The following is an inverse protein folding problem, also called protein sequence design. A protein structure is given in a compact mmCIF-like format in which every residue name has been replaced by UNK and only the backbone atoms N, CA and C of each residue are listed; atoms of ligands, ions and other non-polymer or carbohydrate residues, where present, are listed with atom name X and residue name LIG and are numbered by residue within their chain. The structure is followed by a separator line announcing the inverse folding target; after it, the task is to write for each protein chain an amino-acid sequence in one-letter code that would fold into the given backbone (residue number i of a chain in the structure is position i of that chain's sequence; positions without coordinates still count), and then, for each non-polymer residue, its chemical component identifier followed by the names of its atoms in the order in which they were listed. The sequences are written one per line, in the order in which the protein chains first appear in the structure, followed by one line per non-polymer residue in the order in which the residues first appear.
data_IF_885738842603
#
_entry.id   IF_885738842603
#
_cell.length_a   1.000
_cell.length_b   1.000
_cell.length_c   1.000
_cell.angle_alpha   90.00
_cell.angle_beta   90.00
_cell.angle_gamma   90.00
#
_symmetry.space_group_name_H-M   'P 1'
#
loop_
_entity.id
_entity.type
_entity.pdbx_description
1 polymer ?
#
# COMPACT_ATOMS: atom_id res chain seq x y z
N UNK A 1 -9.39 -4.66 19.46
CA UNK A 1 -8.08 -4.00 18.49
C UNK A 1 -8.82 -2.38 18.92
N UNK A 2 -7.79 -1.75 19.46
CA UNK A 2 -7.61 -0.47 19.80
C UNK A 2 -7.10 0.67 18.85
N UNK A 3 -8.02 1.72 18.43
CA UNK A 3 -7.82 2.35 16.94
C UNK A 3 -7.95 3.91 17.79
N UNK A 4 -7.45 4.71 16.85
CA UNK A 4 -6.90 6.13 17.08
C UNK A 4 -7.08 6.95 15.86
N UNK A 5 -7.44 8.47 15.93
CA UNK A 5 -7.71 9.09 15.13
C UNK A 5 -6.57 9.88 14.67
N UNK A 6 -6.22 10.23 13.57
CA UNK A 6 -5.69 10.82 12.96
C UNK A 6 -5.26 12.14 13.82
N UNK A 7 -5.57 12.71 14.38
CA UNK A 7 -5.70 14.14 15.13
C UNK A 7 -5.65 13.58 16.30
N UNK A 8 -5.64 12.60 16.88
CA UNK A 8 -5.53 12.29 18.56
C UNK A 8 -4.00 11.88 18.48
N UNK A 9 -3.46 10.99 17.11
CA UNK A 9 -2.13 10.21 16.78
C UNK A 9 -0.92 11.73 16.57
N UNK A 10 -1.73 12.51 15.63
CA UNK A 10 -0.86 13.72 15.46
C UNK A 10 -0.44 14.43 16.77
N UNK A 11 -1.34 14.74 18.32
CA UNK A 11 -1.35 15.41 19.33
C UNK A 11 -0.29 14.57 20.15
N UNK A 12 -0.61 13.02 19.95
CA UNK A 12 0.56 12.49 20.41
C UNK A 12 2.12 12.08 20.18
N UNK A 13 2.09 12.31 18.50
CA UNK A 13 3.56 12.35 18.29
C UNK A 13 3.60 14.21 18.48
N UNK A 14 3.23 14.87 18.81
CA UNK A 14 3.48 16.85 19.05
C UNK A 14 4.46 16.15 20.24
N UNK A 15 3.46 15.63 21.17
CA UNK A 15 3.95 15.56 22.87
C UNK A 15 5.13 14.72 22.53
N UNK A 16 5.21 13.46 22.14
CA UNK A 16 5.95 12.53 22.10
C UNK A 16 6.86 11.62 20.83
N UNK A 17 7.46 12.61 20.16
CA UNK A 17 8.20 12.61 18.96
C UNK A 17 8.68 10.94 18.89
N UNK A 18 9.16 10.23 19.38
CA UNK A 18 9.23 8.96 19.44
C UNK A 18 8.38 7.85 19.47
N UNK A 19 6.97 8.32 19.93
CA UNK A 19 6.40 7.28 19.79
C UNK A 19 6.75 6.20 18.61
N UNK A 20 6.31 4.88 18.55
CA UNK A 20 7.00 4.13 17.22
C UNK A 20 5.28 3.93 16.51
N UNK A 21 5.60 4.43 14.90
CA UNK A 21 4.63 4.84 13.96
C UNK A 21 5.23 3.61 13.20
N UNK A 22 4.87 2.85 12.94
CA UNK A 22 4.84 1.59 12.07
C UNK A 22 3.81 1.83 10.34
N UNK A 23 4.26 2.29 9.15
CA UNK A 23 3.43 2.36 7.96
C UNK A 23 3.39 0.70 7.31
N UNK A 24 2.53 -0.44 7.07
CA UNK A 24 2.42 -1.28 6.50
C UNK A 24 2.30 -1.23 5.43
N UNK A 25 2.22 0.04 4.15
CA UNK A 25 1.82 -0.11 3.06
C UNK A 25 3.50 -0.72 2.27
N UNK A 26 3.25 -0.34 0.95
CA UNK A 26 4.53 -1.32 -0.02
C UNK A 26 5.26 -0.13 -0.06
N UNK A 27 6.80 -0.15 0.00
CA UNK A 27 7.65 0.62 -0.12
C UNK A 27 7.52 2.30 -1.20
N UNK A 28 6.62 1.51 -2.19
CA UNK A 28 6.28 2.71 -3.57
C UNK A 28 5.00 3.50 -2.72
N UNK A 29 4.54 2.90 -1.92
CA UNK A 29 3.32 3.93 -1.37
C UNK A 29 3.73 4.85 -0.36
N UNK A 30 4.73 4.41 0.38
CA UNK A 30 5.28 5.12 1.27
C UNK A 30 6.27 5.77 1.11
N UNK A 31 7.09 5.65 -0.28
CA UNK A 31 8.10 7.15 -1.07
C UNK A 31 7.30 8.48 -1.10
N UNK A 32 6.11 7.66 -2.02
CA UNK A 32 4.91 8.76 -2.40
C UNK A 32 4.75 10.01 -1.62
N UNK A 33 4.04 9.61 -0.06
CA UNK A 33 3.41 9.67 0.53
C UNK A 33 3.23 9.34 1.98
N UNK A 34 4.03 9.77 3.24
CA UNK A 34 4.01 8.81 4.32
C UNK A 34 3.59 10.56 5.93
N UNK A 35 3.38 9.49 6.90
CA UNK A 35 3.80 10.37 8.11
C UNK A 35 5.20 10.58 8.48
N UNK A 36 5.85 11.82 8.57
CA UNK A 36 7.02 12.20 8.94
C UNK A 36 7.87 11.31 9.72
N UNK A 37 6.90 11.09 10.91
CA UNK A 37 7.54 9.78 11.96
C UNK A 37 7.34 8.67 11.47
N UNK A 38 6.92 8.01 10.43
CA UNK A 38 6.52 6.56 10.03
C UNK A 38 7.92 6.13 9.75
N UNK A 39 7.87 5.00 10.50
CA UNK A 39 9.09 3.69 9.55
C UNK A 39 8.29 2.67 8.88
N UNK A 40 8.80 2.49 8.08
CA UNK A 40 8.36 2.00 6.54
C UNK A 40 8.41 0.29 6.91
N UNK A 41 7.84 -0.56 6.91
CA UNK A 41 7.61 -1.93 7.22
C UNK A 41 6.73 -2.73 6.58
N UNK A 42 6.84 -2.85 5.18
CA UNK A 42 5.44 -3.65 4.56
C UNK A 42 5.21 -5.21 5.25
N UNK A 43 3.80 -4.93 5.31
CA UNK A 43 2.82 -5.88 5.95
C UNK A 43 3.30 -7.45 5.53
N UNK A 44 3.77 -7.89 4.40
CA UNK A 44 4.58 -9.03 3.97
C UNK A 44 5.96 -9.28 4.54
N UNK A 45 6.71 -8.13 4.89
CA UNK A 45 8.26 -8.14 5.79
C UNK A 45 7.78 -8.18 7.50
N UNK A 46 6.41 -8.15 7.84
CA UNK A 46 6.40 -7.95 9.35
C UNK A 46 6.44 -9.40 9.60
N UNK A 47 7.57 -10.00 9.63
CA UNK A 47 7.70 -11.18 10.63
C UNK A 47 8.11 -11.18 12.17
N UNK A 48 7.88 -12.41 12.89
CA UNK A 48 8.20 -12.46 14.08
C UNK A 48 9.74 -11.77 14.67
N UNK A 49 9.16 -10.79 15.34
CA UNK A 49 10.97 -10.22 15.65
C UNK A 49 11.77 -9.40 14.96
N UNK A 50 10.29 -8.92 13.83
CA UNK A 50 11.39 -7.61 12.70
C UNK A 50 11.05 -6.48 13.50
N UNK A 51 10.24 -6.18 14.39
CA UNK A 51 10.61 -5.29 15.29
C UNK A 51 11.07 -5.29 16.54
N UNK A 52 12.01 -4.54 16.46
CA UNK A 52 12.91 -4.17 17.99
C UNK A 52 12.59 -3.23 18.67
N UNK A 53 11.03 -2.96 18.96
CA UNK A 53 10.33 -2.26 19.73
C UNK A 53 10.34 -2.99 21.55
N UNK A 54 9.46 -2.18 22.06
CA UNK A 54 9.31 -2.89 23.25
C UNK A 54 7.60 -3.27 23.35
N UNK A 55 7.65 -4.41 23.80
CA UNK A 55 5.77 -4.94 23.60
C UNK A 55 5.21 -4.28 24.43
N UNK A 56 5.53 -4.01 25.38
CA UNK A 56 4.63 -3.19 26.80
C UNK A 56 4.11 -1.98 26.15
N UNK A 57 4.85 -1.07 25.25
CA UNK A 57 4.29 0.36 24.57
C UNK A 57 2.98 0.20 23.44
N UNK A 58 2.71 1.12 23.27
CA UNK A 58 1.58 1.68 22.04
C UNK A 58 2.54 1.66 20.50
N UNK A 59 2.11 0.97 19.70
CA UNK A 59 2.69 0.84 18.43
C UNK A 59 1.73 1.43 17.38
N UNK A 60 1.92 2.66 16.85
CA UNK A 60 0.65 2.71 16.12
C UNK A 60 0.75 2.16 14.44
N UNK A 61 -0.31 2.28 13.92
CA UNK A 61 0.42 1.24 12.83
C UNK A 61 -0.84 1.94 11.77
N UNK A 62 -0.30 2.37 10.35
CA UNK A 62 -0.90 2.91 9.45
C UNK A 62 -0.86 2.03 8.37
N UNK A 63 -1.90 2.53 7.49
CA UNK A 63 -1.75 1.76 5.77
C UNK A 63 -2.53 3.11 4.87
N UNK A 64 -2.98 2.42 4.09
CA UNK A 64 -4.00 3.26 2.92
C UNK A 64 -4.83 3.45 3.82
N UNK A 65 -5.63 2.34 4.47
CA UNK A 65 -7.66 2.63 4.62
C UNK A 65 -7.51 2.40 6.10
N UNK A 66 -6.72 1.50 6.58
CA UNK A 66 -7.00 0.94 7.82
C UNK A 66 -6.71 -0.54 7.74
N UNK A 67 -7.60 -0.98 6.78
CA UNK A 67 -7.23 -2.88 6.53
C UNK A 67 -6.02 -3.67 6.76
N UNK A 68 -4.97 -3.18 5.95
CA UNK A 68 -4.08 -3.53 6.25
C UNK A 68 -3.49 -3.71 7.91
N UNK A 69 -3.72 -2.26 8.29
CA UNK A 69 -2.90 -2.30 9.42
C UNK A 69 -3.47 -2.81 10.70
N UNK A 70 -5.19 -3.03 10.29
CA UNK A 70 -5.52 -4.37 11.38
C UNK A 70 -5.31 -5.67 11.36
N UNK A 71 -5.01 -6.36 10.03
CA UNK A 71 -4.24 -7.45 9.79
C UNK A 71 -2.44 -7.53 10.32
N UNK A 72 -2.11 -6.42 10.39
CA UNK A 72 -0.47 -6.34 11.10
C UNK A 72 -0.55 -6.15 12.63
N UNK A 73 -1.90 -5.74 13.20
CA UNK A 73 -2.48 -5.39 14.65
C UNK A 73 -2.68 -6.48 15.32
N UNK A 74 -3.58 -7.92 14.29
CA UNK A 74 -3.50 -8.62 14.43
C UNK A 74 -2.35 -9.76 14.82
N UNK A 75 -1.70 -9.29 13.85
CA UNK A 75 -0.02 -10.19 14.07
C UNK A 75 0.89 -9.91 14.88
N UNK A 76 0.77 -8.65 15.13
CA UNK A 76 1.61 -7.82 16.56
C UNK A 76 1.07 -8.58 17.42
N UNK A 77 -0.47 -8.84 18.12
CA UNK A 77 -0.46 -9.33 19.38
C UNK A 77 -0.48 -10.72 19.68
N UNK A 78 -0.42 -11.23 18.26
CA UNK A 78 0.20 -12.90 18.18
C UNK A 78 1.72 -13.12 18.90
N UNK A 79 2.25 -11.74 18.49
CA UNK A 79 3.72 -11.82 18.92
C UNK A 79 3.97 -11.37 20.19
N UNK A 80 3.05 -10.84 20.94
CA UNK A 80 2.95 -10.41 22.34
C UNK A 80 2.94 -8.99 22.25
N UNK A 81 2.83 -8.13 21.63
CA UNK A 81 2.38 -6.63 21.88
C UNK A 81 1.30 -6.70 22.21
N UNK A 82 1.38 -5.74 23.46
CA UNK A 82 0.37 -5.29 24.32
C UNK A 82 -0.83 -4.38 23.69
N UNK A 83 0.00 -3.77 22.80
CA UNK A 83 -0.72 -2.31 22.42
C UNK A 83 -0.67 -2.53 21.13
N UNK A 84 -0.94 -2.92 20.06
CA UNK A 84 -0.96 -2.27 18.59
C UNK A 84 -2.23 -1.58 18.77
N UNK A 85 -2.14 -0.75 18.07
CA UNK A 85 -3.20 0.84 17.68
C UNK A 85 -3.21 0.94 15.90
N UNK A 86 -4.82 0.66 15.29
CA UNK A 86 -4.56 1.27 13.95
C UNK A 86 -5.11 2.76 14.31
N UNK A 87 -4.51 3.43 13.13
CA UNK A 87 -5.18 4.88 12.58
C UNK A 87 -5.99 4.51 11.33
N UNK A 88 -7.17 4.96 12.14
CA UNK A 88 -8.67 4.99 11.27
C UNK A 88 -8.52 5.58 10.46
N UNK A 89 -8.79 5.08 9.58
CA UNK A 89 -8.76 5.95 7.58
C UNK A 89 -7.71 6.00 7.07
N UNK A 90 -6.35 5.32 7.93
CA UNK A 90 -5.18 5.28 7.52
C UNK A 90 -4.27 6.62 6.66
N UNK A 91 -3.63 6.45 6.12
CA UNK A 91 -2.85 7.94 5.26
C UNK A 91 -3.76 8.70 4.61
N UNK A 92 -5.13 8.02 3.97
CA UNK A 92 -5.86 8.93 3.40
C UNK A 92 -6.90 9.72 4.55
N UNK A 93 -7.42 9.48 5.67
CA UNK A 93 -7.80 10.18 6.65
C UNK A 93 -6.60 11.21 7.07
N UNK A 94 -5.20 11.13 7.33
CA UNK A 94 -4.24 12.19 7.69
C UNK A 94 -4.56 13.30 6.84
N UNK A 95 -4.21 12.64 5.71
CA UNK A 95 -4.15 13.61 4.61
C UNK A 95 -5.50 14.49 4.28
N UNK A 96 -6.73 13.78 4.33
CA UNK A 96 -8.02 15.02 4.78
C UNK A 96 -8.30 15.62 5.69
N UNK A 97 -7.63 14.99 7.05
CA UNK A 97 -6.91 16.27 8.18
C UNK A 97 -6.09 16.87 7.61
N UNK A 98 -5.89 17.06 6.86
CA UNK A 98 -4.85 18.32 6.64
C UNK A 98 -3.13 18.05 7.29
N UNK A 99 -3.02 17.26 7.76
CA UNK A 99 -2.11 17.23 8.66
C UNK A 99 -0.50 16.68 7.94
N UNK A 100 0.87 16.98 8.63
CA UNK A 100 2.01 16.47 8.03
C UNK A 100 2.33 15.85 7.36
N UNK A 101 2.93 15.71 6.66
CA UNK A 101 3.31 14.66 5.47
C UNK A 101 4.56 15.00 4.87
N UNK A 102 5.41 13.99 4.69
CA UNK A 102 6.43 13.82 3.89
C UNK A 102 6.47 13.40 2.22
N UNK A 103 6.40 13.63 1.30
CA UNK A 103 6.09 13.36 0.38
C UNK A 103 7.45 13.54 -0.61
N UNK A 104 7.57 12.74 -1.10
CA UNK A 104 8.87 11.97 -1.84
C UNK A 104 9.16 13.28 -3.64
N UNK A 105 10.11 13.28 -3.72
CA UNK A 105 10.53 13.89 -4.96
C UNK A 105 9.95 13.10 -6.49
N UNK A 106 10.41 11.69 -6.02
CA UNK A 106 10.20 10.91 -7.30
C UNK A 106 8.77 10.67 -7.64
N UNK A 107 7.79 11.15 -8.31
CA UNK A 107 6.55 11.04 -9.03
C UNK A 107 6.35 9.22 -9.37
N UNK A 108 6.66 8.36 -8.58
CA UNK A 108 6.30 7.14 -8.72
C UNK A 108 4.95 6.92 -9.16
N UNK A 109 4.96 6.04 -10.02
CA UNK A 109 3.34 5.97 -10.75
C UNK A 109 2.81 4.84 -10.07
N UNK A 110 2.14 5.10 -8.79
CA UNK A 110 1.23 4.34 -8.25
C UNK A 110 0.93 2.55 -9.12
N UNK A 111 1.47 1.34 -8.61
CA UNK A 111 0.99 0.22 -8.94
C UNK A 111 -0.32 0.13 -9.76
N UNK A 112 -1.15 0.31 -9.08
CA UNK A 112 -2.24 0.79 -9.77
C UNK A 112 -2.52 1.17 -10.82
N UNK A 113 -2.01 2.63 -10.94
CA UNK A 113 -1.79 3.14 -12.24
C UNK A 113 -0.86 2.69 -13.17
N UNK A 114 -0.09 2.14 -13.25
CA UNK A 114 0.98 1.13 -13.76
C UNK A 114 -0.24 -0.20 -14.71
N UNK A 115 -0.90 -0.95 -13.85
CA UNK A 115 -1.70 -1.74 -14.46
C UNK A 115 -2.85 -1.43 -15.31
N UNK A 116 -3.55 0.01 -14.69
CA UNK A 116 -4.13 0.42 -15.65
C UNK A 116 -3.91 0.92 -17.16
N UNK A 117 -3.12 1.29 -16.95
CA UNK A 117 -1.91 2.57 -18.30
C UNK A 117 -1.85 1.00 -19.03
N UNK A 118 -1.39 -0.46 -18.64
CA UNK A 118 -1.07 -1.55 -19.16
C UNK A 118 -1.92 -2.18 -19.87
N UNK A 119 -3.34 -2.47 -18.94
CA UNK A 119 -4.45 -3.03 -19.31
C UNK A 119 -4.79 -2.49 -20.51
N UNK A 120 -4.87 -0.93 -20.41
CA UNK A 120 -5.65 -0.10 -21.67
C UNK A 120 -5.04 0.06 -23.00
N UNK A 121 -3.49 -0.10 -22.85
CA UNK A 121 -2.82 0.13 -23.63
C UNK A 121 -3.20 -1.72 -25.06
N UNK A 122 -2.66 -2.62 -23.64
CA UNK A 122 -3.24 -4.18 -23.99
C UNK A 122 -4.61 -4.07 -24.86
N UNK A 123 -5.41 -3.58 -24.80
CA UNK A 123 -7.04 -3.65 -24.93
C UNK A 123 -6.95 -2.73 -26.34
N UNK A 124 -6.16 -1.60 -26.30
CA UNK A 124 -5.89 -1.14 -27.46
C UNK A 124 -5.32 -1.38 -28.52
N UNK A 125 -4.40 -1.52 -28.24
CA UNK A 125 -3.66 -2.65 -29.07
C UNK A 125 -4.50 -3.84 -29.56
N UNK A 126 -5.21 -4.47 -29.40
CA UNK A 126 -6.26 -5.75 -29.58
C UNK A 126 -6.68 -5.37 -30.34
N UNK A 127 -7.84 -4.26 -30.68
CA UNK A 127 -9.09 -3.47 -31.07
C UNK A 127 -8.14 -2.91 -32.61
N UNK A 128 -7.11 -2.64 -32.27
CA UNK A 128 -6.04 -1.99 -33.51
C UNK A 128 -5.58 -2.96 -34.70
N UNK A 129 -5.09 -4.11 -33.48
CA UNK A 129 -5.40 -5.22 -34.72
C UNK A 129 -6.04 -5.98 -35.30
N UNK A 130 -6.94 -6.13 -34.36
CA UNK A 130 -8.77 -6.71 -34.74
C UNK A 130 -9.32 -6.23 -36.07
N UNK A 131 -9.13 -4.92 -36.57
CA UNK A 131 -9.03 -3.91 -37.41
C UNK A 131 -8.24 -3.78 -38.41
N UNK A 132 -6.94 -3.98 -38.54
CA UNK A 132 -6.12 -3.97 -39.40
C UNK A 132 -5.22 -5.26 -39.70
N UNK A 133 -5.54 -6.46 -38.90
CA UNK A 133 -4.69 -7.33 -39.40
C UNK A 133 -5.33 -8.39 -39.25
N UNK A 134 -6.15 -8.75 -38.26
CA UNK A 134 -6.97 -10.17 -37.64
C UNK A 134 -8.02 -10.09 -37.08
N UNK A 135 -8.98 -10.15 -37.42
CA UNK A 135 -10.58 -10.15 -36.62
C UNK A 135 -10.29 -10.77 -35.01
N UNK A 136 -9.28 -12.29 -35.10
CA UNK A 136 -9.40 -13.03 -33.81
C UNK A 136 -8.47 -12.58 -32.84
N UNK A 137 -7.62 -11.38 -33.07
CA UNK A 137 -7.06 -10.03 -32.14
C UNK A 137 -8.37 -9.30 -31.19
N UNK A 138 -9.21 -9.84 -31.21
CA UNK A 138 -10.14 -9.46 -30.61
C UNK A 138 -10.47 -9.86 -29.38
N UNK A 139 -10.29 -11.01 -29.43
CA UNK A 139 -10.17 -12.23 -28.26
C UNK A 139 -8.91 -11.63 -26.64
N UNK A 140 -7.50 -10.97 -27.55
CA UNK A 140 -6.66 -10.56 -26.93
C UNK A 140 -7.61 -9.38 -26.14
N UNK A 141 -8.48 -8.51 -25.97
CA UNK A 141 -9.08 -6.65 -25.56
C UNK A 141 -10.12 -7.72 -24.72
N UNK A 142 -10.73 -8.95 -24.83
CA UNK A 142 -11.89 -9.47 -24.64
C UNK A 142 -11.26 -10.59 -22.95
N UNK A 143 -10.21 -11.25 -23.19
CA UNK A 143 -8.95 -12.00 -22.10
C UNK A 143 -8.80 -10.86 -20.89
N UNK A 144 -8.16 -9.76 -21.56
CA UNK A 144 -7.70 -8.48 -20.50
C UNK A 144 -8.95 -8.26 -19.96
N UNK A 145 -10.61 -7.96 -20.54
CA UNK A 145 -11.21 -7.28 -19.91
C UNK A 145 -11.79 -7.87 -18.81
N UNK A 146 -11.99 -9.32 -19.26
CA UNK A 146 -12.38 -10.64 -18.46
C UNK A 146 -11.29 -10.24 -16.97
N UNK A 147 -10.16 -10.42 -17.68
CA UNK A 147 -9.64 -10.37 -16.30
C UNK A 147 -9.54 -8.97 -15.14
N UNK A 148 -10.23 -8.16 -16.23
CA UNK A 148 -10.61 -6.59 -15.19
C UNK A 148 -11.16 -7.10 -14.52
N UNK A 149 -12.28 -7.47 -14.86
CA UNK A 149 -13.71 -7.72 -13.92
C UNK A 149 -13.26 -8.95 -12.77
N UNK A 150 -12.23 -9.63 -12.91
CA UNK A 150 -12.33 -11.10 -12.32
C UNK A 150 -11.66 -10.00 -10.63
N UNK A 151 -10.58 -9.13 -11.74
CA UNK A 151 -9.89 -8.45 -10.22
C UNK A 151 -10.56 -7.47 -10.07
N UNK A 152 -11.41 -6.92 -10.11
CA UNK A 152 -12.06 -6.03 -9.60
C UNK A 152 -13.16 -6.64 -8.42
N UNK A 153 -13.79 -8.15 -8.58
CA UNK A 153 -14.30 -8.50 -7.96
C UNK A 153 -13.83 -9.25 -6.52
N UNK A 154 -12.58 -10.09 -7.35
CA UNK A 154 -11.33 -10.88 -6.02
C UNK A 154 -10.40 -10.25 -5.59
N UNK A 155 -10.95 -8.79 -5.62
CA UNK A 155 -8.98 -8.22 -5.45
C UNK A 155 -7.50 -8.70 -5.45
N UNK A 156 -7.95 -9.76 -6.90
CA UNK A 156 -6.85 -10.55 -7.15
C UNK A 156 -6.65 -10.00 -8.28
N UNK A 157 -5.07 -9.53 -8.75
CA UNK A 157 -4.70 -8.55 -9.69
C UNK A 157 -3.40 -9.35 -10.37
N UNK A 158 -3.26 -10.74 -11.20
CA UNK A 158 -2.32 -11.27 -12.16
C UNK A 158 -1.54 -10.48 -12.19
N UNK A 159 -1.63 -9.09 -12.81
CA UNK A 159 -1.21 -8.29 -13.86
C UNK A 159 -0.08 -7.30 -12.61
N UNK A 160 -0.63 -6.85 -11.42
CA UNK A 160 -0.26 -6.42 -10.60
C UNK A 160 0.61 -6.63 -9.90
N UNK A 161 0.66 -8.35 -9.42
CA UNK A 161 2.01 -9.27 -9.15
C UNK A 161 2.75 -9.40 -9.80
N UNK A 162 2.49 -9.48 -11.52
CA UNK A 162 3.73 -9.22 -12.81
C UNK A 162 4.45 -8.25 -12.47
N UNK A 163 3.59 -7.22 -12.52
CA UNK A 163 4.44 -5.36 -12.55
C UNK A 163 5.44 -5.41 -10.80
N UNK A 164 4.40 -5.89 -10.48
CA UNK A 164 5.25 -5.06 -8.92
C UNK A 164 6.54 -6.11 -8.73
N UNK A 165 7.04 -7.20 -9.92
CA UNK A 165 8.40 -7.72 -9.88
C UNK A 165 9.15 -7.03 -10.77
N UNK A 166 9.21 -5.76 -11.67
CA UNK A 166 9.34 -5.00 -12.11
C UNK A 166 10.92 -4.28 -11.10
N UNK A 167 11.77 -4.13 -12.09
CA UNK A 167 12.99 -3.23 -10.94
C UNK A 167 12.79 -2.60 -10.55
N UNK A 168 12.31 -1.36 -11.33
CA UNK A 168 11.47 -0.20 -10.85
C UNK A 168 10.66 0.05 -9.61
N UNK A 169 9.94 -1.31 -9.39
CA UNK A 169 8.83 -1.44 -8.84
C UNK A 169 9.67 -2.05 -7.24
N UNK A 170 11.14 -2.81 -7.37
CA UNK A 170 11.43 -3.32 -6.44
C UNK A 170 12.43 -2.32 -5.59
N UNK A 171 12.50 -2.42 -4.34
CA UNK A 171 13.26 -1.72 -3.41
C UNK A 171 14.94 -1.61 -3.64
N UNK A 172 14.92 -0.38 -4.39
CA UNK A 172 16.50 0.27 -3.55
C UNK A 172 17.03 -0.29 -2.53
N UNK A 173 17.44 -0.85 -2.00
CA UNK A 173 17.96 -0.73 -0.22
C UNK A 173 19.11 0.08 -0.31
N UNK A 174 18.27 1.08 0.64
CA UNK A 174 19.08 2.86 0.62
C UNK A 174 20.17 1.81 1.86
N UNK A 175 21.83 0.99 1.44
CA UNK A 175 22.73 1.00 2.81
C UNK A 175 22.65 2.03 3.15
#
# INVERSE_FOLDING_TARGET
MKTISPAELQKILTAQPSSPVIDVRTPVEFAEVHVPQARSVPLDELKTGSLQLPKDQPVYLLCRSGQRATKAAEKLATEGFLQPVVVEGGTLAWIEANLPVTRGQTKVISLERQVRIAAGAIVLTGVLLARFVNFNFIWLSGFVGAGLIFAGITDFCGMGLLIAKLPWNKRKSLD
#
